data_IF_582845172665
#
_entry.id   IF_582845172665
#
_cell.length_a   1.000
_cell.length_b   1.000
_cell.length_c   1.000
_cell.angle_alpha   90.00
_cell.angle_beta   90.00
_cell.angle_gamma   90.00
#
_symmetry.space_group_name_H-M   'P 1'
#
loop_
_entity.id
_entity.type
_entity.pdbx_description
1 polymer ?
#
# COMPACT_ATOMS: atom_id res chain seq x y z
N UNK A 1 22.32 -6.00 -4.07
CA UNK A 1 20.80 -6.23 -4.70
C UNK A 1 19.70 -5.74 -3.89
N UNK A 2 18.87 -5.02 -4.60
CA UNK A 2 17.35 -4.36 -4.46
C UNK A 2 16.43 -5.92 -3.92
N UNK A 3 15.94 -6.05 -3.09
CA UNK A 3 15.02 -6.77 -2.89
C UNK A 3 13.63 -6.55 -3.70
N UNK A 4 13.68 -7.47 -4.88
CA UNK A 4 12.08 -7.29 -5.57
C UNK A 4 11.29 -7.20 -4.86
N UNK A 5 10.45 -6.41 -4.99
CA UNK A 5 9.03 -6.40 -4.26
C UNK A 5 7.85 -7.38 -5.22
N UNK A 6 8.27 -8.55 -4.11
CA UNK A 6 7.02 -9.73 -4.19
C UNK A 6 5.98 -9.09 -3.08
N UNK A 7 4.72 -9.27 -3.63
CA UNK A 7 3.33 -9.14 -2.81
C UNK A 7 3.46 -9.99 -1.66
N UNK A 8 3.14 -10.18 -0.53
CA UNK A 8 2.93 -10.88 0.52
C UNK A 8 1.66 -11.44 0.93
N UNK A 9 1.43 -12.55 0.99
CA UNK A 9 0.15 -13.44 0.95
C UNK A 9 0.04 -14.17 2.70
N UNK A 10 -1.13 -14.47 3.35
CA UNK A 10 -0.86 -15.29 3.93
C UNK A 10 -2.41 -15.93 3.76
N UNK A 11 -2.11 -17.03 3.38
CA UNK A 11 -3.73 -17.78 3.22
C UNK A 11 -3.69 -18.99 4.71
N UNK A 12 -4.67 -18.71 5.11
CA UNK A 12 -5.54 -19.79 6.21
C UNK A 12 -6.26 -20.77 5.50
N UNK A 13 -6.11 -22.03 5.77
CA UNK A 13 -6.72 -22.84 5.91
C UNK A 13 -5.90 -24.31 5.75
N UNK A 14 -6.89 -25.59 6.24
CA UNK A 14 -6.48 -26.64 6.02
C UNK A 14 -7.28 -27.57 5.51
N UNK A 15 -7.67 -26.98 4.35
CA UNK A 15 -8.62 -27.51 2.75
C UNK A 15 -7.23 -27.68 1.92
N UNK A 16 -6.71 -28.91 1.76
CA UNK A 16 -6.03 -29.36 0.54
C UNK A 16 -6.31 -29.11 -0.54
N UNK A 17 -7.68 -29.16 -0.72
CA UNK A 17 -8.02 -28.16 -2.29
C UNK A 17 -8.13 -26.56 -2.54
N UNK A 18 -8.30 -26.09 -1.47
CA UNK A 18 -8.72 -24.95 -1.33
C UNK A 18 -6.92 -24.29 -1.55
N UNK A 19 -6.10 -24.55 -1.00
CA UNK A 19 -4.75 -24.55 -1.07
C UNK A 19 -3.89 -24.89 -2.03
N UNK A 20 -4.36 -26.18 -2.65
CA UNK A 20 -4.05 -25.85 -4.45
C UNK A 20 -4.19 -25.59 -5.52
N UNK A 21 -5.22 -24.81 -5.08
CA UNK A 21 -6.00 -24.23 -6.34
C UNK A 21 -5.32 -22.67 -6.06
N UNK A 22 -5.57 -21.91 -4.70
CA UNK A 22 -5.17 -21.02 -4.69
C UNK A 22 -3.91 -20.19 -4.29
N UNK A 23 -2.96 -21.29 -3.93
CA UNK A 23 -1.71 -21.34 -4.22
C UNK A 23 -0.70 -21.27 -5.12
N UNK A 24 -1.45 -21.97 -6.20
CA UNK A 24 -1.19 -21.50 -7.59
C UNK A 24 -1.34 -20.68 -8.69
N UNK A 25 -2.95 -19.85 -7.86
CA UNK A 25 -2.98 -18.54 -8.90
C UNK A 25 -1.58 -17.08 -8.13
N UNK A 26 -1.70 -17.48 -6.87
CA UNK A 26 -1.19 -16.73 -6.12
C UNK A 26 0.28 -16.71 -6.99
N UNK A 27 1.02 -17.75 -7.14
CA UNK A 27 2.44 -17.95 -7.99
C UNK A 27 2.26 -17.29 -9.05
N UNK A 28 1.17 -17.45 -10.01
CA UNK A 28 0.71 -16.87 -11.39
C UNK A 28 0.80 -15.47 -11.20
N UNK A 29 0.15 -15.22 -10.37
CA UNK A 29 0.51 -13.17 -9.96
C UNK A 29 1.64 -13.09 -9.47
N UNK A 30 2.64 -13.88 -8.96
CA UNK A 30 3.95 -13.67 -8.27
C UNK A 30 3.96 -12.75 -6.60
N UNK A 31 2.73 -13.49 -6.28
CA UNK A 31 3.08 -13.32 -4.61
C UNK A 31 3.06 -14.25 -4.37
N UNK A 32 4.27 -14.11 -3.19
CA UNK A 32 4.70 -14.99 -2.59
C UNK A 32 3.71 -15.27 -1.28
N UNK A 33 3.58 -16.50 -1.10
CA UNK A 33 2.49 -16.93 -0.25
C UNK A 33 3.28 -17.83 1.36
N UNK A 34 2.57 -17.43 1.99
CA UNK A 34 2.76 -18.25 3.74
C UNK A 34 1.82 -18.53 4.29
N UNK A 35 1.44 -20.52 3.89
CA UNK A 35 0.65 -20.85 4.36
C UNK A 35 0.02 -21.23 6.44
N UNK A 36 -0.72 -20.55 6.77
CA UNK A 36 -1.38 -20.89 7.75
C UNK A 36 -2.12 -21.94 8.37
N UNK A 37 -1.84 -22.95 9.18
CA UNK A 37 -3.01 -24.07 9.35
C UNK A 37 -4.01 -23.49 10.11
N UNK A 38 -3.65 -22.44 10.94
CA UNK A 38 -4.24 -21.73 11.98
C UNK A 38 -4.26 -20.43 12.30
N UNK A 39 -5.70 -20.08 12.64
CA UNK A 39 -5.88 -18.34 13.04
C UNK A 39 -4.21 -17.61 13.99
N UNK A 40 -4.79 -18.94 14.95
CA UNK A 40 -3.41 -18.22 15.77
C UNK A 40 -2.27 -17.90 15.15
N UNK A 41 -1.59 -19.12 14.10
CA UNK A 41 -0.29 -18.94 13.75
C UNK A 41 -0.04 -17.99 12.26
N UNK A 42 -1.58 -17.16 11.95
CA UNK A 42 -1.54 -16.25 11.00
C UNK A 42 -1.45 -15.07 11.61
N UNK A 43 -1.72 -14.64 13.12
CA UNK A 43 -1.87 -13.51 13.76
C UNK A 43 -0.09 -13.33 14.13
N UNK A 44 0.49 -14.62 14.20
CA UNK A 44 1.89 -14.64 14.86
C UNK A 44 2.87 -14.06 13.95
N UNK A 45 2.37 -14.53 11.97
CA UNK A 45 2.74 -14.06 10.80
C UNK A 45 2.68 -12.60 10.58
N UNK A 46 1.03 -11.68 10.56
CA UNK A 46 0.85 -10.86 10.71
C UNK A 46 1.63 -9.74 11.48
N UNK A 47 1.67 -10.36 12.79
CA UNK A 47 2.79 -9.69 13.51
C UNK A 47 4.23 -8.57 13.31
N UNK A 48 4.44 -9.83 12.22
CA UNK A 48 5.97 -9.75 11.65
C UNK A 48 5.71 -8.18 10.73
N UNK A 49 4.62 -7.67 10.39
CA UNK A 49 4.42 -7.23 9.17
C UNK A 49 4.72 -7.57 7.48
N UNK A 50 4.36 -6.65 6.63
CA UNK A 50 4.54 -7.07 5.16
C UNK A 50 4.21 -7.78 4.48
N UNK A 51 2.81 -7.76 5.36
CA UNK A 51 1.12 -8.89 4.55
C UNK A 51 0.97 -7.59 3.97
N UNK A 52 0.53 -7.93 2.45
CA UNK A 52 -0.07 -7.44 1.57
C UNK A 52 -2.01 -7.97 1.08
N UNK A 53 -1.68 -9.55 1.62
CA UNK A 53 -2.88 -9.96 1.05
C UNK A 53 -3.07 -10.89 2.59
N UNK A 54 -4.25 -11.13 2.45
CA UNK A 54 -4.87 -12.22 3.71
C UNK A 54 -6.13 -13.26 3.01
N UNK A 55 -5.67 -14.57 2.30
CA UNK A 55 -6.96 -15.45 2.49
C UNK A 55 -7.15 -16.06 3.37
N UNK A 56 -8.93 -15.77 4.16
CA UNK A 56 -9.04 -16.92 5.04
C UNK A 56 -10.00 -18.02 4.62
N UNK A 57 -9.61 -19.31 4.69
CA UNK A 57 -10.77 -19.91 4.72
C UNK A 57 -11.70 -19.30 6.00
N UNK A 58 -13.11 -19.00 5.53
CA UNK A 58 -14.16 -18.65 6.34
C UNK A 58 -14.66 -19.95 8.00
N UNK A 59 -14.85 -20.94 7.15
CA UNK A 59 -14.88 -22.39 8.05
C UNK A 59 -14.03 -22.77 8.82
N UNK A 60 -12.82 -21.87 8.64
CA UNK A 60 -11.77 -22.92 9.82
C UNK A 60 -12.27 -21.80 11.45
N UNK A 61 -11.73 -22.36 12.06
CA UNK A 61 -11.92 -21.90 13.55
C UNK A 61 -11.19 -20.88 14.25
N UNK A 62 -11.73 -19.55 14.51
CA UNK A 62 -11.00 -18.71 14.80
C UNK A 62 -11.00 -17.68 13.89
N UNK A 63 -11.49 -17.76 12.76
CA UNK A 63 -11.50 -16.83 11.12
C UNK A 63 -12.07 -15.41 11.63
N UNK A 64 -13.52 -15.74 12.34
CA UNK A 64 -14.01 -13.87 12.88
C UNK A 64 -13.17 -13.41 13.72
N UNK A 65 -12.30 -13.74 14.76
CA UNK A 65 -11.39 -13.15 16.02
C UNK A 65 -9.95 -12.84 14.99
N UNK A 66 -9.30 -13.59 14.23
CA UNK A 66 -8.38 -13.19 13.47
C UNK A 66 -8.70 -11.94 12.57
N UNK A 67 -10.57 -12.07 11.63
CA UNK A 67 -10.51 -10.83 10.92
C UNK A 67 -10.84 -9.56 12.42
N UNK A 68 -11.35 -9.65 13.41
CA UNK A 68 -11.45 -8.41 14.16
C UNK A 68 -9.68 -8.09 14.67
N UNK A 69 -8.80 -8.58 14.84
CA UNK A 69 -7.70 -8.77 15.36
C UNK A 69 -6.94 -7.48 13.87
N UNK A 70 -6.97 -8.00 12.82
CA UNK A 70 -6.48 -7.63 11.86
C UNK A 70 -6.81 -6.04 11.78
N UNK A 71 -8.33 -5.38 12.12
CA UNK A 71 -8.80 -4.47 11.87
C UNK A 71 -8.54 -3.31 12.84
N UNK A 72 -8.41 -3.78 14.10
CA UNK A 72 -8.05 -3.97 15.33
C UNK A 72 -6.49 -3.11 15.31
N UNK A 73 -5.73 -3.65 15.00
CA UNK A 73 -4.02 -3.71 14.80
C UNK A 73 -4.17 -1.84 14.45
N UNK A 74 -3.23 -0.98 14.73
CA UNK A 74 -3.07 0.25 14.25
C UNK A 74 -2.37 0.29 13.10
N UNK A 75 -1.49 -0.69 12.57
CA UNK A 75 -1.04 -0.58 11.25
C UNK A 75 -1.77 0.01 10.42
N UNK A 76 -0.82 1.13 10.02
CA UNK A 76 -1.30 1.82 8.84
C UNK A 76 -1.45 1.37 7.45
N UNK A 77 -1.05 0.25 7.17
CA UNK A 77 -1.53 -0.44 5.77
C UNK A 77 -2.39 -1.62 6.34
N UNK A 78 -3.21 -1.43 6.27
CA UNK A 78 -4.48 -2.90 6.48
C UNK A 78 -4.03 -3.60 5.40
N UNK A 79 -3.93 -5.13 5.17
CA UNK A 79 -4.13 -6.04 4.10
C UNK A 79 -5.03 -6.09 3.12
N UNK A 80 -4.96 -6.24 2.01
CA UNK A 80 -6.42 -6.87 1.34
C UNK A 80 -6.77 -8.43 2.17
N UNK A 81 -7.82 -8.70 2.56
CA UNK A 81 -8.48 -9.34 2.83
C UNK A 81 -9.41 -10.00 1.86
N UNK A 82 -9.58 -11.42 1.65
CA UNK A 82 -10.24 -12.35 1.14
C UNK A 82 -10.72 -13.62 1.81
N UNK A 83 -12.37 -13.51 1.96
CA UNK A 83 -12.74 -14.38 2.81
C UNK A 83 -13.15 -15.90 2.06
N UNK A 84 -12.85 -16.77 1.69
CA UNK A 84 -13.65 -18.32 1.34
C UNK A 84 -14.68 -18.79 1.50
N UNK A 85 -15.84 -18.67 1.12
CA UNK A 85 -17.05 -19.31 2.15
C UNK A 85 -18.07 -19.80 1.23
N UNK A 86 -18.32 -21.50 1.80
CA UNK A 86 -19.35 -22.32 1.06
C UNK A 86 -20.84 -21.73 1.06
N UNK A 87 -21.19 -20.48 1.62
CA UNK A 87 -22.72 -19.86 1.77
C UNK A 87 -22.55 -18.59 0.49
N UNK A 88 -20.98 -18.13 0.44
CA UNK A 88 -21.16 -17.10 -0.13
C UNK A 88 -21.38 -15.79 0.07
N UNK A 89 -21.74 -15.52 1.28
CA UNK A 89 -22.90 -14.34 1.55
C UNK A 89 -21.42 -13.56 2.09
N UNK A 90 -21.97 -11.88 1.69
CA UNK A 90 -20.93 -10.80 2.38
C UNK A 90 -20.49 -11.14 3.96
N UNK A 91 -18.88 -11.02 3.83
CA UNK A 91 -18.95 -11.14 5.70
C UNK A 91 -18.17 -9.78 5.84
N UNK A 92 -18.49 -8.96 7.12
CA UNK A 92 -18.22 -7.69 6.88
C UNK A 92 -16.98 -7.86 7.57
N UNK A 93 -16.42 -6.54 6.88
CA UNK A 93 -14.81 -6.11 7.32
C UNK A 93 -13.74 -7.23 6.14
N UNK A 94 -14.70 -8.09 5.06
CA UNK A 94 -13.93 -8.89 4.07
C UNK A 94 -14.10 -8.05 2.45
N UNK A 95 -13.09 -7.66 2.01
CA UNK A 95 -12.99 -7.14 0.75
C UNK A 95 -13.60 -8.13 -0.40
N UNK A 96 -13.59 -9.17 -0.79
CA UNK A 96 -13.51 -10.37 -1.37
C UNK A 96 -14.51 -11.31 -0.90
N UNK A 97 -15.44 -12.39 -0.96
CA UNK A 97 -15.53 -13.37 -0.80
C UNK A 97 -15.73 -14.46 -2.05
N UNK A 98 -14.74 -15.67 -1.56
CA UNK A 98 -15.04 -16.17 -2.81
C UNK A 98 -15.67 -17.60 -2.45
N UNK A 99 -16.48 -18.13 -3.22
CA UNK A 99 -17.04 -19.66 -3.01
C UNK A 99 -16.31 -20.47 -2.61
N UNK A 100 -16.63 -21.20 -1.57
CA UNK A 100 -15.86 -22.59 -1.31
C UNK A 100 -16.18 -23.69 -2.57
N UNK A 101 -15.87 -24.67 -2.73
CA UNK A 101 -15.69 -25.18 -4.34
C UNK A 101 -14.94 -24.25 -5.20
N UNK A 102 -13.90 -23.82 -4.47
CA UNK A 102 -13.03 -22.62 -5.29
C UNK A 102 -12.64 -23.59 -6.75
N UNK A 103 -13.21 -22.84 -8.05
CA UNK A 103 -12.93 -23.85 -9.26
C UNK A 103 -11.50 -22.94 -9.79
N UNK A 104 -10.76 -23.10 -10.49
CA UNK A 104 -9.86 -22.02 -11.24
C UNK A 104 -10.12 -20.81 -11.86
N UNK A 105 -11.11 -20.86 -12.79
CA UNK A 105 -11.94 -20.12 -12.96
C UNK A 105 -12.30 -18.79 -12.14
N UNK A 106 -13.11 -18.97 -11.01
CA UNK A 106 -13.70 -18.19 -10.33
C UNK A 106 -12.47 -17.71 -9.02
N UNK A 107 -11.70 -18.62 -8.94
CA UNK A 107 -10.63 -18.29 -7.96
C UNK A 107 -9.68 -17.41 -8.66
N UNK A 108 -9.00 -17.06 -9.94
CA UNK A 108 -8.13 -16.59 -10.67
C UNK A 108 -9.02 -14.87 -10.89
N UNK A 109 -10.41 -14.94 -11.11
CA UNK A 109 -10.81 -13.93 -11.18
C UNK A 109 -11.22 -12.74 -10.27
N UNK A 110 -11.38 -13.69 -8.87
CA UNK A 110 -11.51 -12.99 -7.56
C UNK A 110 -10.33 -12.58 -6.90
N UNK A 111 -9.16 -13.24 -7.01
CA UNK A 111 -7.59 -12.92 -6.81
C UNK A 111 -7.31 -12.01 -7.50
N UNK A 112 -7.31 -12.03 -8.88
CA UNK A 112 -6.89 -10.90 -9.71
C UNK A 112 -7.97 -9.32 -9.80
N UNK A 113 -8.80 -9.14 -8.36
CA UNK A 113 -9.31 -8.30 -8.25
C UNK A 113 -8.80 -7.89 -7.31
N UNK A 114 -8.60 -8.94 -6.10
CA UNK A 114 -7.82 -8.74 -4.85
C UNK A 114 -6.54 -8.19 -5.56
N UNK A 115 -6.11 -9.08 -6.23
CA UNK A 115 -4.09 -7.98 -6.55
C UNK A 115 -4.67 -6.56 -7.44
N UNK A 116 -5.17 -6.47 -8.13
CA UNK A 116 -5.84 -5.15 -8.76
C UNK A 116 -5.52 -4.06 -7.15
N UNK A 117 -6.31 -4.39 -6.79
CA UNK A 117 -6.60 -3.54 -5.16
C UNK A 117 -5.35 -3.23 -4.62
N UNK A 118 -4.37 -4.41 -4.17
CA UNK A 118 -3.52 -4.34 -3.87
C UNK A 118 -2.24 -3.55 -4.22
N UNK A 119 -2.63 -3.60 -5.70
CA UNK A 119 -1.79 -2.58 -6.47
C UNK A 119 -1.70 -1.33 -6.45
N UNK A 120 -3.15 -1.04 -6.13
CA UNK A 120 -3.97 0.17 -6.12
C UNK A 120 -3.40 0.82 -4.66
N UNK A 121 -3.51 0.15 -3.77
CA UNK A 121 -2.94 0.47 -2.22
C UNK A 121 -1.55 0.60 -1.98
N UNK A 122 -0.84 -0.50 -2.50
CA UNK A 122 0.44 0.33 -2.92
C UNK A 122 0.79 1.62 -3.57
N UNK A 123 0.14 1.79 -4.79
CA UNK A 123 0.23 2.88 -5.33
C UNK A 123 0.09 4.13 -3.92
N UNK A 124 -0.82 3.96 -3.23
CA UNK A 124 -1.30 5.36 -2.68
C UNK A 124 -0.43 5.39 -1.25
N UNK A 125 0.12 4.14 -1.17
CA UNK A 125 1.50 4.04 0.57
C UNK A 125 2.45 4.34 -0.27
N UNK A 126 2.72 3.97 -1.56
CA UNK A 126 4.49 3.90 -1.77
C UNK A 126 5.05 5.07 -2.02
N UNK A 127 5.90 5.13 -1.04
CA UNK A 127 6.72 6.28 -0.60
C UNK A 127 7.77 6.57 -1.31
N UNK A 128 8.24 6.86 -2.51
CA UNK A 128 9.90 7.32 -2.94
C UNK A 128 10.82 7.91 -2.24
N UNK A 129 11.96 8.00 -1.92
CA UNK A 129 13.03 8.71 -1.41
C UNK A 129 13.22 9.58 -2.04
N UNK A 130 13.44 10.83 -2.09
CA UNK A 130 13.68 11.63 -3.04
C UNK A 130 14.40 12.84 -2.52
N UNK A 131 15.68 13.32 -2.50
CA UNK A 131 16.46 14.59 -2.06
C UNK A 131 16.52 15.71 -2.83
N UNK A 132 15.58 16.72 -2.41
CA UNK A 132 15.41 17.79 -3.02
C UNK A 132 14.70 18.95 -2.06
N UNK A 133 15.88 19.98 -2.47
CA UNK A 133 15.89 21.20 -1.69
C UNK A 133 14.53 21.94 -2.22
N UNK A 134 13.72 22.45 -1.88
CA UNK A 134 13.07 23.68 -2.23
C UNK A 134 12.63 24.60 -1.09
N UNK A 135 11.97 26.12 -1.48
CA UNK A 135 11.50 26.87 -0.93
C UNK A 135 9.84 27.15 -0.61
N UNK A 136 9.39 26.57 0.13
CA UNK A 136 7.70 26.71 -0.10
C UNK A 136 7.08 27.98 0.76
N UNK A 137 6.58 28.03 0.81
CA UNK A 137 5.47 29.38 0.87
C UNK A 137 4.38 28.90 2.24
N UNK A 138 4.24 29.24 3.11
CA UNK A 138 3.38 28.86 4.01
C UNK A 138 2.02 29.96 3.84
N UNK A 139 1.08 29.50 5.04
CA UNK A 139 -0.49 30.28 4.75
C UNK A 139 -0.64 31.81 5.23
N UNK A 140 0.59 31.86 6.47
CA UNK A 140 1.06 33.08 6.22
C UNK A 140 2.14 34.41 4.86
N UNK A 141 2.04 33.56 4.28
CA UNK A 141 2.84 34.28 3.17
C UNK A 141 4.11 34.22 3.49
N UNK A 142 4.94 33.36 4.39
CA UNK A 142 6.39 33.15 4.59
C UNK A 142 7.25 32.11 3.81
N UNK A 143 8.44 32.64 3.54
CA UNK A 143 9.22 31.18 3.24
C UNK A 143 9.60 30.74 3.84
N UNK A 144 9.81 29.31 3.73
CA UNK A 144 10.57 28.33 4.83
C UNK A 144 11.08 27.45 3.60
N UNK A 145 12.31 27.33 3.87
CA UNK A 145 13.20 26.47 2.97
C UNK A 145 13.25 25.04 3.96
N UNK A 146 12.49 24.08 2.82
CA UNK A 146 12.39 22.74 3.06
C UNK A 146 13.05 21.71 2.18
N UNK A 147 13.49 20.31 2.85
CA UNK A 147 14.25 19.12 2.10
C UNK A 147 12.88 18.06 2.01
N UNK A 148 12.80 17.82 1.05
CA UNK A 148 11.62 16.72 0.42
C UNK A 148 12.82 15.14 0.49
N UNK A 149 12.03 14.50 1.59
CA UNK A 149 13.02 13.44 1.76
C UNK A 149 12.09 11.90 0.94
N UNK A 150 10.89 12.35 0.69
CA UNK A 150 9.97 11.20 0.46
C UNK A 150 8.70 11.89 -0.64
N UNK A 151 8.41 11.01 -1.51
CA UNK A 151 7.04 11.74 -1.94
C UNK A 151 6.28 10.40 -2.54
N UNK A 152 5.01 10.20 -2.37
CA UNK A 152 4.31 9.05 -3.07
C UNK A 152 2.89 10.32 -3.66
N UNK A 153 1.93 9.27 -3.81
CA UNK A 153 0.42 9.62 -4.49
C UNK A 153 -0.55 10.41 -3.75
N UNK A 154 -0.16 10.53 -2.38
CA UNK A 154 -0.92 10.90 -1.57
C UNK A 154 -0.55 12.55 -1.25
N UNK A 155 0.99 12.34 -0.53
CA UNK A 155 1.77 13.20 -0.06
C UNK A 155 3.21 13.57 -0.07
N UNK A 156 4.17 13.88 0.61
CA UNK A 156 5.05 14.09 1.13
C UNK A 156 5.90 14.37 2.17
N UNK A 157 7.04 13.77 2.65
CA UNK A 157 7.82 14.13 3.69
C UNK A 157 8.75 14.90 3.22
N UNK A 158 8.90 15.90 4.54
CA UNK A 158 9.67 17.17 4.32
C UNK A 158 10.64 16.66 5.42
N UNK A 159 11.59 17.40 5.54
CA UNK A 159 12.42 17.93 6.53
C UNK A 159 12.54 19.88 6.43
N UNK A 160 12.43 20.21 7.85
CA UNK A 160 12.54 21.97 7.74
C UNK A 160 13.31 22.08 8.94
N UNK A 161 14.18 23.25 9.39
CA UNK A 161 14.58 24.08 10.28
C UNK A 161 13.90 24.62 11.47
N UNK A 162 12.73 24.98 10.26
CA UNK A 162 11.99 25.83 10.98
C UNK A 162 10.61 25.12 11.40
N UNK A 163 9.84 25.69 12.80
CA UNK A 163 8.54 24.88 13.23
C UNK A 163 7.87 25.20 12.43
N UNK A 164 7.20 23.95 11.83
CA UNK A 164 5.98 24.14 10.97
C UNK A 164 5.21 23.65 11.85
N UNK A 165 3.54 24.15 11.80
CA UNK A 165 2.25 24.18 12.68
C UNK A 165 1.46 22.97 12.09
N UNK A 166 1.02 21.89 12.53
CA UNK A 166 0.67 20.48 12.22
C UNK A 166 -1.18 21.13 12.22
N UNK A 167 -1.74 21.09 10.49
CA UNK A 167 -2.66 21.79 9.98
C UNK A 167 -2.42 22.87 8.94
N UNK A 168 -1.34 23.74 8.80
CA UNK A 168 -0.60 24.58 7.87
C UNK A 168 -1.08 24.20 6.83
N UNK A 169 -0.73 24.94 5.49
CA UNK A 169 -0.67 24.94 3.94
C UNK A 169 0.67 25.71 3.57
N UNK A 170 1.49 24.59 2.92
CA UNK A 170 2.34 24.63 1.99
C UNK A 170 2.46 24.87 0.80
N UNK A 171 2.97 25.30 0.42
CA UNK A 171 2.52 26.05 -1.46
C UNK A 171 4.05 25.83 -1.74
N UNK A 172 4.84 25.21 -2.83
CA UNK A 172 6.04 25.00 -3.34
C UNK A 172 6.25 24.41 -4.92
N UNK A 173 6.97 24.22 -5.73
CA UNK A 173 7.60 23.99 -6.84
C UNK A 173 8.22 22.79 -6.83
N UNK A 174 7.96 21.38 -7.19
CA UNK A 174 8.92 21.12 -7.00
C UNK A 174 9.29 20.02 -8.17
N UNK A 175 11.17 20.17 -8.95
CA UNK A 175 11.38 19.14 -10.14
C UNK A 175 11.65 17.96 -9.78
N UNK A 176 10.52 17.06 -10.36
CA UNK A 176 10.80 15.75 -9.99
C UNK A 176 12.14 15.21 -10.93
N UNK A 177 13.11 14.18 -10.68
CA UNK A 177 14.20 13.53 -11.38
C UNK A 177 13.95 13.19 -12.83
N UNK A 178 14.31 13.76 -14.21
CA UNK A 178 13.87 13.60 -15.25
C UNK A 178 12.37 13.70 -16.02
N UNK A 179 11.70 14.63 -15.08
CA UNK A 179 10.91 15.57 -15.65
C UNK A 179 11.16 16.72 -16.26
N UNK A 180 10.70 17.33 -17.21
CA UNK A 180 11.06 18.47 -18.38
C UNK A 180 10.75 19.57 -17.17
N UNK A 181 9.86 20.21 -16.46
CA UNK A 181 9.29 21.01 -15.73
C UNK A 181 8.72 20.38 -14.29
N UNK A 182 8.16 21.52 -13.38
CA UNK A 182 8.37 21.60 -11.99
C UNK A 182 6.82 21.29 -11.76
N UNK A 183 6.26 20.46 -11.06
CA UNK A 183 4.97 20.26 -10.59
C UNK A 183 4.80 21.88 -9.66
N UNK A 184 3.52 21.81 -9.20
CA UNK A 184 3.04 22.81 -8.19
C UNK A 184 1.86 21.87 -7.31
N UNK A 185 2.55 21.84 -6.41
CA UNK A 185 1.97 21.12 -4.93
C UNK A 185 1.58 22.09 -4.27
N UNK A 186 0.06 22.50 -3.02
CA UNK A 186 -0.45 22.37 -2.24
C UNK A 186 0.15 21.35 -1.25
N UNK A 187 0.01 21.34 -0.01
CA UNK A 187 0.30 19.94 1.18
C UNK A 187 -0.33 20.97 2.58
N UNK A 188 -0.79 20.12 3.14
CA UNK A 188 -0.83 20.41 4.71
C UNK A 188 -0.58 19.75 5.61
N UNK A 189 0.12 19.78 6.68
CA UNK A 189 0.68 19.13 7.43
C UNK A 189 -0.36 18.54 8.03
N UNK A 190 0.20 17.20 8.20
CA UNK A 190 -0.23 15.90 8.97
C UNK A 190 0.38 15.89 10.86
N UNK A 191 1.44 15.95 10.82
CA UNK A 191 2.44 15.82 11.54
C UNK A 191 3.50 16.30 11.45
N UNK A 192 4.15 17.19 12.58
CA UNK A 192 5.61 16.95 12.94
C UNK A 192 6.15 16.14 13.95
N UNK A 193 7.21 15.72 13.82
CA UNK A 193 8.71 15.08 15.06
C UNK A 193 9.84 15.70 14.87
N UNK A 194 10.59 15.19 16.06
CA UNK A 194 11.64 15.06 16.05
C UNK A 194 12.52 15.59 15.16
N UNK A 195 13.84 16.12 15.02
CA UNK A 195 14.53 16.59 14.18
C UNK A 195 13.97 17.21 12.41
N UNK A 196 12.91 18.09 12.78
CA UNK A 196 12.13 18.77 12.48
C UNK A 196 11.66 18.11 10.83
N UNK A 197 11.25 16.44 10.89
CA UNK A 197 11.00 15.68 9.93
C UNK A 197 9.40 15.74 9.96
N UNK A 198 8.59 16.34 8.95
CA UNK A 198 7.48 16.68 8.71
C UNK A 198 6.23 15.78 7.78
N UNK A 199 5.19 14.87 8.11
CA UNK A 199 4.84 14.70 7.11
C UNK A 199 3.09 16.14 6.32
N UNK A 200 3.39 15.48 5.05
CA UNK A 200 2.22 16.22 4.48
C UNK A 200 1.00 15.56 3.72
N UNK A 201 0.18 16.00 3.36
CA UNK A 201 -0.82 15.29 2.75
C UNK A 201 -1.06 16.15 1.15
N UNK A 202 -0.93 15.72 0.27
CA UNK A 202 -1.63 16.91 -0.89
C UNK A 202 -3.23 17.38 -0.95
N UNK A 203 -3.05 18.54 -1.00
CA UNK A 203 -4.14 19.51 -0.74
C UNK A 203 -4.82 19.58 -2.30
N UNK A 204 -4.01 19.50 -2.90
CA UNK A 204 -4.26 20.40 -4.68
C UNK A 204 -2.92 20.55 -5.58
N UNK A 205 -2.88 19.88 -6.57
CA UNK A 205 -1.96 19.62 -7.69
C UNK A 205 -3.13 19.82 -9.03
N UNK A 206 -1.98 20.94 -9.78
CA UNK A 206 -3.06 21.16 -11.16
C UNK A 206 -2.97 19.50 -11.66
N UNK A 207 -4.34 19.57 -12.53
CA UNK A 207 -4.56 18.28 -13.35
C UNK A 207 -3.10 17.58 -14.10
N UNK A 208 -2.50 18.91 -14.77
CA UNK A 208 -1.76 18.78 -15.94
C UNK A 208 -0.14 17.92 -15.21
N UNK A 209 -0.06 18.35 -13.41
CA UNK A 209 1.09 18.16 -12.91
C UNK A 209 1.10 17.12 -12.02
N UNK A 210 -0.46 16.68 -11.71
CA UNK A 210 -0.64 14.63 -11.57
C UNK A 210 -0.64 14.08 -12.16
N UNK A 211 -0.42 14.34 -13.27
CA UNK A 211 0.03 13.04 -14.74
C UNK A 211 1.69 12.97 -14.88
N UNK A 212 2.00 14.46 -14.37
CA UNK A 212 3.62 14.09 -14.08
C UNK A 212 4.05 13.39 -13.18
N UNK A 213 3.68 13.88 -12.16
CA UNK A 213 3.92 13.29 -10.99
C UNK A 213 3.61 11.68 -10.85
N UNK A 214 2.03 10.80 -11.11
CA UNK A 214 1.84 9.72 -11.61
C UNK A 214 2.59 8.71 -12.33
N UNK A 215 3.24 9.46 -13.81
CA UNK A 215 3.64 8.78 -14.27
C UNK A 215 5.36 8.83 -13.75
N UNK A 216 5.83 9.89 -12.97
CA UNK A 216 7.32 9.93 -12.61
C UNK A 216 7.03 8.28 -11.49
N UNK A 217 5.80 8.21 -10.40
CA UNK A 217 5.57 7.44 -9.64
C UNK A 217 5.43 5.62 -10.13
N UNK A 218 4.57 5.70 -11.14
CA UNK A 218 5.08 4.43 -12.41
C UNK A 218 6.13 4.47 -12.66
N UNK A 219 7.11 4.94 -13.13
CA UNK A 219 8.43 4.70 -13.88
C UNK A 219 9.51 4.05 -12.60
N UNK A 220 9.06 4.72 -11.34
CA UNK A 220 9.79 4.20 -10.05
C UNK A 220 9.59 2.82 -9.87
N UNK A 221 8.15 2.33 -9.95
CA UNK A 221 7.24 1.52 -9.51
C UNK A 221 7.98 0.27 -10.57
N UNK A 222 8.27 0.34 -12.01
CA UNK A 222 8.93 -0.19 -13.17
C UNK A 222 10.33 -0.62 -12.85
N UNK A 223 11.25 0.01 -12.54
CA UNK A 223 12.32 0.33 -11.67
C UNK A 223 12.68 -1.21 -11.01
N UNK A 224 11.67 -1.73 -10.34
CA UNK A 224 11.97 -2.58 -9.65
C UNK A 224 11.04 -3.72 -9.68
N UNK A 225 10.69 -4.13 -11.19
CA UNK A 225 10.34 -5.23 -11.33
C UNK A 225 11.34 -5.78 -11.96
N UNK A 226 11.99 -7.66 -11.70
CA UNK A 226 12.73 -8.10 -12.56
C UNK A 226 12.74 -8.51 -13.48
N UNK A 227 13.60 -8.35 -14.39
CA UNK A 227 14.08 -8.72 -15.76
C UNK A 227 13.31 -10.47 -15.53
N UNK A 228 12.59 -10.61 -16.47
CA UNK A 228 11.81 -11.71 -16.57
C UNK A 228 13.32 -12.94 -17.16
N UNK A 229 14.19 -13.36 -16.02
CA UNK A 229 15.20 -14.37 -17.35
C UNK A 229 14.06 -15.16 -18.03
N UNK A 230 14.72 -15.28 -19.27
CA UNK A 230 14.13 -16.20 -20.39
C UNK A 230 14.90 -17.49 -19.84
#
# INVERSE_FOLDING_TARGET
MTPDMAFECVLVTRDPGVFSVVSRILRDLSVCTDVCLTSSKALTRLATGGTDLIVIDWEEEGSAALLHEIWKSGNWQKPTVVAISSHGSRVPGVHIVLKKTVTKEAGRQSLQVAYSRMLQDHRRHARYALAASVVATDDRNRTVPVTILDIGDGGVGLRSEEELISGSTLSFRLLLPGARRDIHIQARVLWTRKFGRIGCEFIRIPPVDVNILHEWLRNKMQVKKPLATA
#
